data_IF_534797259713
#
_entry.id   IF_534797259713
#
_cell.length_a   1.000
_cell.length_b   1.000
_cell.length_c   1.000
_cell.angle_alpha   90.00
_cell.angle_beta   90.00
_cell.angle_gamma   90.00
#
_symmetry.space_group_name_H-M   'P 1'
#
loop_
_entity.id
_entity.type
_entity.pdbx_description
1 polymer ?
#
# COMPACT_ATOMS: atom_id res chain seq x y z
N UNK A 1 -55.53 22.44 16.09
CA UNK A 1 -54.37 22.33 16.66
C UNK A 1 -53.38 21.14 16.25
N UNK A 2 -54.38 19.54 15.67
CA UNK A 2 -54.55 18.60 15.79
C UNK A 2 -53.50 18.16 14.21
N UNK A 3 -54.22 18.43 13.38
CA UNK A 3 -53.59 17.68 11.86
C UNK A 3 -52.12 18.35 11.50
N UNK A 4 -51.84 19.52 12.29
CA UNK A 4 -50.37 19.87 11.65
C UNK A 4 -49.36 19.02 12.07
N UNK A 5 -49.58 18.97 13.93
CA UNK A 5 -48.80 17.77 14.56
C UNK A 5 -48.41 16.09 13.63
N UNK A 6 -49.98 15.65 13.27
CA UNK A 6 -50.00 14.56 12.41
C UNK A 6 -48.83 14.53 11.38
N UNK A 7 -49.52 15.63 10.82
CA UNK A 7 -48.14 15.85 9.12
C UNK A 7 -47.09 16.02 9.54
N UNK A 8 -46.60 16.49 10.69
CA UNK A 8 -45.46 16.60 11.35
C UNK A 8 -44.49 15.19 11.76
N UNK A 9 -45.50 14.70 12.52
CA UNK A 9 -45.00 13.10 12.77
C UNK A 9 -44.86 11.80 11.97
N UNK A 10 -45.44 12.32 10.95
CA UNK A 10 -45.88 11.33 9.62
C UNK A 10 -44.67 11.72 8.75
N UNK A 11 -43.92 12.74 8.86
CA UNK A 11 -42.91 13.29 8.14
C UNK A 11 -41.69 13.37 8.67
N UNK A 12 -41.65 13.31 9.80
CA UNK A 12 -40.42 12.64 10.99
C UNK A 12 -40.59 11.33 10.80
N UNK A 13 -41.26 10.49 10.50
CA UNK A 13 -41.32 8.76 10.33
C UNK A 13 -41.02 8.42 8.84
N UNK A 14 -41.49 9.38 7.67
CA UNK A 14 -40.87 9.02 6.77
C UNK A 14 -39.74 9.86 6.50
N UNK A 15 -39.03 10.47 7.09
CA UNK A 15 -37.15 11.01 7.07
C UNK A 15 -36.62 9.87 7.75
N UNK A 16 -37.20 9.34 8.92
CA UNK A 16 -36.48 8.06 9.37
C UNK A 16 -35.91 6.64 8.83
N UNK A 17 -36.86 6.76 8.46
CA UNK A 17 -36.84 4.92 7.43
C UNK A 17 -35.54 5.19 6.38
N UNK A 18 -35.46 5.80 5.02
CA UNK A 18 -34.03 6.32 4.31
C UNK A 18 -32.93 6.57 4.94
N UNK A 19 -33.03 7.45 6.06
CA UNK A 19 -31.92 7.92 6.81
C UNK A 19 -31.35 6.29 7.64
N UNK A 20 -32.63 5.57 8.17
CA UNK A 20 -31.76 4.13 8.78
C UNK A 20 -30.93 3.15 7.70
N UNK A 21 -31.50 3.05 6.54
CA UNK A 21 -30.88 2.37 5.40
C UNK A 21 -29.58 2.83 5.21
N UNK A 22 -29.68 4.37 4.89
CA UNK A 22 -28.13 4.84 4.61
C UNK A 22 -27.32 4.99 5.56
N UNK A 23 -27.68 4.78 6.68
CA UNK A 23 -26.84 4.38 7.79
C UNK A 23 -26.42 3.12 7.73
N UNK A 24 -27.36 2.06 7.41
CA UNK A 24 -26.72 0.62 7.78
C UNK A 24 -26.07 0.56 6.66
N UNK A 25 -26.13 0.73 5.22
CA UNK A 25 -25.21 0.51 4.57
C UNK A 25 -23.72 1.26 4.54
N UNK A 26 -24.03 2.17 5.15
CA UNK A 26 -22.76 3.29 5.29
C UNK A 26 -21.73 2.90 6.11
N UNK A 27 -22.63 1.60 7.47
CA UNK A 27 -21.80 1.15 8.66
C UNK A 27 -21.39 -0.08 8.12
N UNK A 28 -21.99 -0.68 7.01
CA UNK A 28 -21.73 -1.73 6.72
C UNK A 28 -20.06 -1.51 5.39
N UNK A 29 -19.93 -0.19 5.45
CA UNK A 29 -18.58 -0.18 4.19
C UNK A 29 -17.52 0.48 5.00
N UNK A 30 -17.75 1.48 6.44
CA UNK A 30 -16.92 1.55 7.39
C UNK A 30 -16.52 0.21 7.75
N UNK A 31 -17.44 -0.70 8.22
CA UNK A 31 -16.47 -1.88 8.83
C UNK A 31 -15.79 -2.68 7.66
N UNK A 32 -16.26 -2.73 6.39
CA UNK A 32 -15.18 -3.45 5.86
C UNK A 32 -13.66 -2.71 5.35
N UNK A 33 -13.76 -1.86 5.16
CA UNK A 33 -12.90 -0.29 5.34
C UNK A 33 -11.93 -0.77 6.82
N UNK A 34 -12.48 -0.51 7.94
CA UNK A 34 -11.91 -0.88 8.76
C UNK A 34 -11.16 -2.15 9.00
N UNK A 35 -11.62 -3.05 8.36
CA UNK A 35 -10.84 -4.24 8.32
C UNK A 35 -9.55 -4.27 7.73
N UNK A 36 -8.91 -3.84 6.61
CA UNK A 36 -8.07 -3.16 6.73
C UNK A 36 -7.02 -2.27 7.55
N UNK A 37 -6.17 -2.97 7.85
CA UNK A 37 -5.22 -2.61 8.94
C UNK A 37 -4.62 -1.27 8.76
N UNK A 38 -4.54 -0.63 9.64
CA UNK A 38 -4.09 0.91 9.98
C UNK A 38 -5.62 1.90 8.83
N UNK A 39 -6.65 1.37 8.42
CA UNK A 39 -7.37 2.42 8.01
C UNK A 39 -8.65 3.19 9.36
N UNK A 40 -8.70 2.55 10.32
CA UNK A 40 -9.73 2.82 10.84
C UNK A 40 -9.57 4.48 11.09
N UNK A 41 -8.70 4.57 11.74
CA UNK A 41 -7.75 6.19 11.85
C UNK A 41 -8.34 7.42 11.00
N UNK A 42 -8.40 6.74 9.80
CA UNK A 42 -8.10 7.10 8.25
C UNK A 42 -9.52 7.64 8.10
N UNK A 43 -10.60 6.83 8.44
CA UNK A 43 -11.67 7.06 7.71
C UNK A 43 -12.64 8.64 8.26
N UNK A 44 -13.54 9.27 7.62
CA UNK A 44 -13.84 10.73 7.78
C UNK A 44 -15.13 10.18 8.93
N UNK A 45 -14.87 11.31 9.54
CA UNK A 45 -16.30 11.63 11.08
C UNK A 45 -17.53 11.67 9.92
N UNK A 46 -18.52 10.99 10.27
CA UNK A 46 -19.96 11.19 9.94
C UNK A 46 -20.81 11.33 11.09
N UNK A 47 -21.80 12.34 10.68
CA UNK A 47 -23.18 11.91 11.91
C UNK A 47 -24.12 10.56 10.93
N UNK A 48 -24.99 10.34 12.19
CA UNK A 48 -26.22 9.33 11.65
C UNK A 48 -26.79 9.42 10.70
N UNK A 49 -27.50 8.67 9.84
CA UNK A 49 -28.25 9.15 8.85
C UNK A 49 -27.62 9.57 7.44
N UNK A 50 -26.58 9.72 7.25
CA UNK A 50 -25.18 10.27 6.59
C UNK A 50 -24.80 9.29 5.62
N UNK A 51 -24.59 9.13 4.41
CA UNK A 51 -23.63 8.28 3.24
C UNK A 51 -22.27 8.66 3.70
N UNK A 52 -21.47 7.57 3.48
CA UNK A 52 -19.98 7.99 3.91
C UNK A 52 -19.59 9.19 2.72
N UNK A 53 -18.70 10.19 3.09
CA UNK A 53 -18.01 10.81 2.11
C UNK A 53 -16.82 10.27 1.09
N UNK A 54 -17.24 10.42 0.08
CA UNK A 54 -16.57 9.49 -1.11
C UNK A 54 -15.73 10.30 -1.28
N UNK A 55 -15.64 11.54 -1.36
CA UNK A 55 -14.58 12.88 -1.86
C UNK A 55 -13.73 12.68 -0.69
N UNK A 56 -14.26 12.65 0.73
CA UNK A 56 -13.33 12.84 1.75
C UNK A 56 -12.48 11.47 1.59
N UNK A 57 -12.73 10.70 1.03
CA UNK A 57 -11.69 9.03 1.03
C UNK A 57 -11.13 9.07 0.03
N UNK A 58 -11.45 9.52 -1.16
CA UNK A 58 -10.08 10.10 -2.24
C UNK A 58 -9.12 10.86 -1.58
N UNK A 59 -9.48 12.02 -0.96
CA UNK A 59 -8.70 13.26 -0.53
C UNK A 59 -7.64 12.76 0.40
N UNK A 60 -8.18 11.53 0.97
CA UNK A 60 -6.58 10.85 1.72
C UNK A 60 -6.19 10.02 1.12
N UNK A 61 -4.63 10.45 0.68
CA UNK A 61 -3.58 9.78 0.04
C UNK A 61 -3.78 7.98 0.56
N UNK A 62 -3.03 7.88 2.02
CA UNK A 62 -2.95 6.84 2.47
C UNK A 62 -4.17 5.95 2.80
N UNK A 63 -5.34 6.52 2.71
CA UNK A 63 -6.62 5.67 3.03
C UNK A 63 -6.95 5.17 1.17
N UNK A 64 -6.47 5.59 0.77
CA UNK A 64 -7.12 5.19 -1.03
C UNK A 64 -5.63 4.48 -1.36
N UNK A 65 -4.07 4.37 -0.64
CA UNK A 65 -3.48 3.43 -0.97
C UNK A 65 -3.64 2.07 -0.74
N UNK A 66 -4.25 1.84 0.57
CA UNK A 66 -4.50 1.10 1.53
C UNK A 66 -5.75 0.27 0.79
N UNK A 67 -6.72 1.12 0.50
CA UNK A 67 -8.13 0.62 -0.14
C UNK A 67 -7.45 -0.10 -1.51
N UNK A 68 -6.67 0.51 -2.54
CA UNK A 68 -5.99 0.05 -3.56
C UNK A 68 -5.69 -1.11 -3.32
N UNK A 69 -4.59 -1.29 -2.33
CA UNK A 69 -3.84 -2.31 -1.89
C UNK A 69 -4.43 -3.45 -1.55
N UNK A 70 -5.38 -3.64 -0.64
CA UNK A 70 -6.25 -4.31 -0.07
C UNK A 70 -7.21 -5.06 -1.06
N UNK A 71 -8.27 -4.65 -1.86
CA UNK A 71 -9.24 -4.90 -2.75
C UNK A 71 -9.49 -3.91 -3.86
N UNK A 72 -9.90 -4.66 -5.21
CA UNK A 72 -9.99 -4.23 -6.62
C UNK A 72 -12.08 -3.40 -6.02
N UNK A 73 -11.82 -4.10 -5.46
CA UNK A 73 -13.46 -4.33 -5.74
C UNK A 73 -14.03 -2.86 -5.10
N UNK A 74 -13.38 -2.64 -3.75
CA UNK A 74 -13.57 -2.00 -2.94
C UNK A 74 -13.18 -0.20 -2.90
N UNK A 75 -11.84 -0.74 -3.61
CA UNK A 75 -11.45 0.39 -4.86
C UNK A 75 -12.27 1.41 -5.99
N UNK A 76 -12.88 0.23 -6.61
CA UNK A 76 -13.92 0.92 -7.48
C UNK A 76 -15.04 1.35 -7.35
N UNK A 77 -15.46 0.52 -5.81
CA UNK A 77 -16.81 1.02 -5.47
C UNK A 77 -16.90 2.42 -4.70
N UNK A 78 -15.33 2.83 -4.50
CA UNK A 78 -15.04 4.26 -3.72
C UNK A 78 -14.38 5.11 -4.91
N UNK A 79 -14.79 4.99 -6.05
CA UNK A 79 -14.27 5.61 -7.16
C UNK A 79 -12.58 5.75 -7.17
N UNK A 80 -12.05 4.93 -6.67
CA UNK A 80 -10.57 5.09 -6.77
C UNK A 80 -10.11 4.50 -7.87
N UNK A 81 -9.02 4.50 -8.88
CA UNK A 81 -8.18 4.46 -10.09
C UNK A 81 -7.92 2.97 -9.91
N UNK A 82 -8.43 1.94 -10.24
CA UNK A 82 -7.73 0.41 -10.40
C UNK A 82 -6.38 1.09 -11.22
N UNK A 83 -5.89 1.60 -12.04
CA UNK A 83 -4.91 1.61 -12.60
C UNK A 83 -3.27 2.02 -11.19
N UNK A 84 -3.77 2.57 -9.70
CA UNK A 84 -2.84 2.62 -9.02
C UNK A 84 -2.34 1.15 -8.26
N UNK A 85 -3.55 0.00 -8.48
CA UNK A 85 -2.72 -0.87 -7.73
C UNK A 85 -1.77 -1.30 -8.89
N UNK A 86 -1.99 -1.21 -10.52
CA UNK A 86 -1.02 -2.15 -11.19
C UNK A 86 0.71 -1.28 -11.31
N UNK A 87 0.18 0.17 -10.61
CA UNK A 87 1.77 1.07 -10.94
C UNK A 87 2.38 0.22 -9.15
N UNK A 88 1.63 0.22 -7.93
CA UNK A 88 2.03 -0.38 -6.73
C UNK A 88 2.76 -1.61 -7.45
N UNK A 89 2.42 -2.74 -8.06
CA UNK A 89 2.66 -3.21 -8.38
C UNK A 89 3.73 -4.09 -9.47
N UNK A 90 4.12 -3.07 -10.36
CA UNK A 90 5.05 -2.98 -11.22
C UNK A 90 6.24 -2.36 -10.24
N UNK A 91 5.97 -1.16 -9.70
CA UNK A 91 6.96 -0.26 -8.68
C UNK A 91 7.86 -1.81 -8.07
N UNK A 92 7.27 -2.84 -7.35
CA UNK A 92 7.36 -4.14 -6.51
C UNK A 92 8.14 -4.97 -6.98
N UNK A 93 7.56 -5.02 -8.02
CA UNK A 93 8.41 -5.71 -9.44
C UNK A 93 9.83 -5.29 -9.51
N UNK A 94 10.29 -4.10 -10.39
CA UNK A 94 11.01 -3.45 -10.09
C UNK A 94 12.10 -3.31 -9.19
N UNK A 95 11.51 -3.16 -7.79
CA UNK A 95 12.31 -3.16 -6.57
C UNK A 95 13.05 -4.87 -6.28
N UNK A 96 12.29 -5.77 -6.28
CA UNK A 96 12.30 -6.69 -6.65
C UNK A 96 13.51 -7.68 -7.51
N UNK A 97 13.40 -6.90 -8.53
CA UNK A 97 14.64 -7.11 -9.43
C UNK A 97 16.13 -6.32 -9.28
N UNK A 98 15.79 -5.20 -9.02
CA UNK A 98 16.66 -4.41 -8.66
C UNK A 98 17.71 -4.68 -7.11
N UNK A 99 16.84 -5.74 -6.48
CA UNK A 99 16.99 -6.04 -5.19
C UNK A 99 18.57 -7.65 -5.84
N UNK A 100 17.66 -8.30 -6.31
CA UNK A 100 18.14 -9.50 -7.08
C UNK A 100 19.78 -9.07 -8.36
N UNK A 101 19.70 -7.58 -8.88
CA UNK A 101 20.79 -7.57 -9.70
C UNK A 101 22.26 -7.36 -8.77
N UNK A 102 21.49 -6.03 -7.19
CA UNK A 102 22.52 -5.91 -6.54
C UNK A 102 23.21 -7.07 -5.68
N UNK A 103 21.97 -8.22 -5.42
CA UNK A 103 22.94 -8.76 -4.65
C UNK A 103 23.96 -10.12 -5.41
N UNK A 104 23.47 -10.15 -7.28
CA UNK A 104 24.17 -10.82 -8.29
C UNK A 104 25.89 -9.85 -8.37
N UNK A 105 25.81 -8.76 -8.90
CA UNK A 105 26.57 -8.09 -8.62
C UNK A 105 27.81 -7.85 -7.17
N UNK A 106 27.09 -8.00 -5.73
CA UNK A 106 27.93 -8.09 -4.63
C UNK A 106 28.56 -9.28 -4.72
N UNK A 107 27.97 -10.42 -5.73
CA UNK A 107 28.18 -11.89 -4.67
C UNK A 107 29.38 -11.88 -6.36
N UNK A 108 29.67 -11.73 -7.31
CA UNK A 108 31.10 -10.99 -8.17
C UNK A 108 31.75 -10.37 -8.15
N UNK A 109 31.63 -8.72 -6.85
CA UNK A 109 32.65 -8.65 -6.43
C UNK A 109 33.55 -9.67 -5.38
N UNK A 110 32.75 -10.03 -4.24
CA UNK A 110 33.12 -11.00 -3.46
C UNK A 110 34.02 -12.22 -3.94
N UNK A 111 33.57 -13.11 -5.25
CA UNK A 111 34.59 -13.94 -5.87
C UNK A 111 35.89 -13.12 -6.06
N UNK A 112 35.75 -12.00 -6.93
CA UNK A 112 36.80 -11.07 -7.47
C UNK A 112 37.99 -10.98 -6.32
N UNK A 113 37.25 -10.49 -5.28
CA UNK A 113 38.18 -10.19 -4.25
C UNK A 113 38.84 -11.32 -3.46
N UNK A 114 38.00 -12.14 -3.62
CA UNK A 114 38.59 -13.82 -2.94
C UNK A 114 39.66 -14.22 -3.77
N UNK A 115 39.43 -14.08 -5.31
CA UNK A 115 40.96 -14.62 -6.26
C UNK A 115 41.94 -13.74 -6.51
N UNK A 116 41.73 -12.70 -5.99
CA UNK A 116 42.83 -11.66 -5.79
C UNK A 116 43.70 -11.29 -4.28
N UNK A 117 42.68 -11.79 -3.30
CA UNK A 117 43.37 -12.53 -2.19
C UNK A 117 44.70 -14.00 -2.16
N UNK A 118 43.74 -14.60 -3.08
CA UNK A 118 44.37 -16.01 -3.30
C UNK A 118 46.23 -15.30 -4.08
N UNK A 119 45.73 -14.91 -5.13
CA UNK A 119 46.91 -14.61 -5.71
C UNK A 119 48.24 -13.46 -5.18
N UNK A 120 47.18 -12.64 -3.95
CA UNK A 120 48.09 -12.11 -3.32
C UNK A 120 49.08 -12.77 -2.05
N UNK A 121 48.52 -13.85 -1.61
CA UNK A 121 49.24 -14.48 -0.97
C UNK A 121 50.00 -16.03 -1.92
N UNK A 122 49.73 -16.29 -2.69
CA UNK A 122 50.72 -17.09 -3.59
C UNK A 122 51.65 -16.34 -3.58
N UNK A 123 52.09 -14.99 -4.52
CA UNK A 123 52.83 -14.05 -4.59
C UNK A 123 53.55 -13.77 -3.00
N UNK A 124 53.21 -13.50 -2.28
CA UNK A 124 53.97 -13.44 -0.21
C UNK A 124 54.59 -14.43 0.09
N UNK A 125 54.02 -15.71 -0.43
CA UNK A 125 54.73 -17.35 -0.25
C UNK A 125 56.15 -17.37 -1.09
N UNK A 126 56.40 -16.66 -2.62
CA UNK A 126 57.27 -16.82 -3.78
C UNK A 126 58.42 -16.30 -3.09
N UNK A 127 59.57 -16.73 -3.21
CA UNK A 127 60.91 -15.82 -2.59
C UNK A 127 61.27 -14.75 -3.73
N UNK A 128 61.91 -13.83 -2.18
CA UNK A 128 62.00 -12.34 -3.16
C UNK A 128 63.11 -12.42 -4.76
N UNK A 129 63.28 -13.01 -4.57
CA UNK A 129 64.13 -12.94 -6.40
C UNK A 129 63.09 -13.57 -7.49
N UNK A 130 62.81 -14.95 -6.95
CA UNK A 130 61.43 -15.66 -7.94
C UNK A 130 60.55 -14.54 -8.32
N UNK A 131 59.99 -13.26 -7.51
CA UNK A 131 59.14 -12.32 -7.37
C UNK A 131 59.40 -11.28 -8.68
N UNK A 132 60.77 -10.99 -8.77
CA UNK A 132 61.34 -10.26 -9.79
C UNK A 132 61.36 -10.28 -11.20
N UNK A 133 61.12 -12.22 -11.52
CA UNK A 133 61.61 -12.62 -13.07
C UNK A 133 60.29 -12.66 -13.53
N UNK A 134 59.26 -12.77 -13.10
CA UNK A 134 57.89 -12.85 -13.11
C UNK A 134 57.04 -11.47 -13.85
N UNK A 135 57.48 -10.53 -13.45
CA UNK A 135 57.09 -9.13 -14.23
C UNK A 135 57.21 -8.17 -15.23
N UNK A 136 57.24 -9.77 -16.39
CA UNK A 136 57.41 -8.99 -17.61
C UNK A 136 55.93 -9.52 -18.53
#
# INVERSE_FOLDING_TARGET
MSAEFQSIDEAITASYQPASQVGTQARQLEARIAKIDGTKNLLPARRYGQPVDMAKIRSNLTLTSLIAQDSAELAHFCGIDPAIRHRIDEEKEAIAMAAQALQMRTEALRQQNQQRQQQVQQRSQLSPWERGYRSV
#
